data_IF_977826267506
#
_entry.id   IF_977826267506
#
_cell.length_a   1.000
_cell.length_b   1.000
_cell.length_c   1.000
_cell.angle_alpha   90.00
_cell.angle_beta   90.00
_cell.angle_gamma   90.00
#
_symmetry.space_group_name_H-M   'P 1'
#
loop_
_entity.id
_entity.type
_entity.pdbx_description
1 polymer ?
#
# COMPACT_ATOMS: atom_id res chain seq x y z
N UNK A 1 5.42 35.31 -5.40
CA UNK A 1 5.87 33.78 -5.13
C UNK A 1 4.90 32.84 -4.99
N UNK A 2 5.66 32.25 -7.04
CA UNK A 2 4.79 30.93 -7.19
C UNK A 2 5.48 30.05 -6.99
N UNK A 3 4.84 28.75 -6.61
CA UNK A 3 5.59 27.85 -6.08
C UNK A 3 4.93 26.95 -7.22
N UNK A 4 6.33 26.52 -7.74
CA UNK A 4 5.93 25.72 -9.14
C UNK A 4 4.88 24.43 -8.33
N UNK A 5 3.99 24.16 -9.27
CA UNK A 5 3.13 22.43 -8.85
C UNK A 5 3.62 21.56 -9.42
N UNK A 6 4.10 20.68 -8.26
CA UNK A 6 4.82 19.50 -8.33
C UNK A 6 3.57 17.99 -8.09
N UNK A 7 3.72 17.05 -9.00
CA UNK A 7 2.80 16.18 -8.87
C UNK A 7 3.53 14.38 -8.21
N UNK A 8 5.32 14.30 -8.13
CA UNK A 8 5.86 13.96 -8.16
C UNK A 8 5.63 12.94 -6.32
N UNK A 9 4.83 13.63 -5.69
CA UNK A 9 4.69 12.44 -4.37
C UNK A 9 3.26 12.31 -4.53
N UNK A 10 2.27 12.71 -5.44
CA UNK A 10 0.81 11.94 -5.56
C UNK A 10 1.24 10.59 -6.31
N UNK A 11 1.86 10.84 -7.59
CA UNK A 11 2.12 9.94 -8.56
C UNK A 11 3.46 8.74 -7.26
N UNK A 12 3.59 8.93 -6.86
CA UNK A 12 4.74 7.91 -5.84
C UNK A 12 3.48 7.25 -5.08
N UNK A 13 2.75 8.23 -4.65
CA UNK A 13 1.71 7.16 -3.84
C UNK A 13 0.78 6.30 -4.67
N UNK A 14 0.32 6.90 -6.02
CA UNK A 14 -0.13 5.85 -6.67
C UNK A 14 0.03 4.77 -7.55
N UNK A 15 1.58 5.02 -7.55
CA UNK A 15 2.55 4.19 -8.50
C UNK A 15 2.49 2.67 -7.31
N UNK A 16 2.73 3.27 -5.83
CA UNK A 16 2.87 2.20 -4.85
C UNK A 16 1.66 1.43 -4.55
N UNK A 17 0.01 2.39 -4.27
CA UNK A 17 -1.25 1.26 -4.34
C UNK A 17 -1.30 0.54 -5.48
N UNK A 18 -0.96 1.08 -6.67
CA UNK A 18 -0.83 -0.41 -8.06
C UNK A 18 -0.64 -0.89 -8.19
N UNK A 19 0.98 -1.05 -7.24
CA UNK A 19 2.11 -2.25 -7.21
C UNK A 19 1.48 -3.27 -5.30
N UNK A 20 0.88 -2.54 -4.99
CA UNK A 20 -0.21 -3.59 -3.86
C UNK A 20 -1.16 -3.96 -4.08
N UNK A 21 -1.87 -3.64 -5.61
CA UNK A 21 -3.24 -4.32 -6.11
C UNK A 21 -2.71 -5.47 -6.84
N UNK A 22 -1.69 -5.41 -7.43
CA UNK A 22 -0.99 -6.05 -8.29
C UNK A 22 -0.28 -7.46 -7.85
N UNK A 23 -0.11 -7.35 -6.35
CA UNK A 23 0.13 -8.54 -5.70
C UNK A 23 -0.95 -9.25 -4.49
N UNK A 24 -1.78 -8.34 -4.87
CA UNK A 24 -3.48 -8.65 -4.19
C UNK A 24 -4.10 -10.06 -4.59
N UNK A 25 -3.40 -10.53 -6.05
CA UNK A 25 -3.95 -11.56 -6.68
C UNK A 25 -4.54 -12.67 -5.77
N UNK A 26 -5.96 -12.78 -5.85
CA UNK A 26 -6.34 -14.00 -4.98
C UNK A 26 -6.95 -13.83 -3.91
N UNK A 27 -6.85 -12.11 -3.57
CA UNK A 27 -7.83 -11.51 -2.41
C UNK A 27 -9.57 -12.04 -2.59
N UNK A 28 -10.15 -12.54 -1.54
CA UNK A 28 -11.68 -13.03 -1.69
C UNK A 28 -12.34 -11.66 -1.49
N UNK A 29 -11.76 -10.74 -0.63
CA UNK A 29 -12.57 -9.80 -0.27
C UNK A 29 -12.28 -8.64 -0.18
N UNK A 30 -13.11 -7.20 -0.53
CA UNK A 30 -12.52 -5.52 -0.58
C UNK A 30 -11.99 -5.36 0.82
N UNK A 31 -12.06 -5.85 1.99
CA UNK A 31 -11.69 -5.90 3.21
C UNK A 31 -10.11 -6.38 3.33
N UNK A 32 -10.06 -7.39 2.86
CA UNK A 32 -8.28 -7.89 2.90
C UNK A 32 -7.59 -6.97 1.93
N UNK A 33 -8.27 -6.42 1.14
CA UNK A 33 -7.52 -5.41 -0.12
C UNK A 33 -7.37 -4.00 0.70
N UNK A 34 -8.47 -3.29 1.31
CA UNK A 34 -8.50 -2.59 2.27
C UNK A 34 -6.81 -2.22 3.43
N UNK A 35 -7.04 -4.24 3.58
CA UNK A 35 -5.70 -4.10 5.19
C UNK A 35 -4.51 -3.73 4.22
N UNK A 36 -4.55 -4.88 3.31
CA UNK A 36 -2.99 -4.52 2.62
C UNK A 36 -2.79 -3.22 2.58
N UNK A 37 -3.40 -2.16 1.39
CA UNK A 37 -3.32 -0.68 1.32
C UNK A 37 -3.20 0.22 2.94
N UNK A 38 -3.31 -0.35 4.43
CA UNK A 38 -3.35 0.16 5.35
C UNK A 38 -2.21 -0.07 5.95
N UNK A 39 -1.37 -1.37 5.66
CA UNK A 39 -0.27 -1.78 5.92
C UNK A 39 0.70 -1.43 5.13
N UNK A 40 0.58 -1.18 3.78
CA UNK A 40 1.61 -1.24 2.57
C UNK A 40 1.76 0.32 2.65
N UNK A 41 0.61 0.87 2.83
CA UNK A 41 0.48 2.46 2.59
C UNK A 41 1.13 3.55 4.09
N UNK A 42 0.51 2.66 4.67
CA UNK A 42 0.35 3.80 6.22
C UNK A 42 1.42 2.70 7.14
N UNK A 43 1.97 1.79 6.70
CA UNK A 43 3.49 1.38 7.98
C UNK A 43 2.65 1.22 9.08
N UNK A 44 1.65 0.54 9.12
CA UNK A 44 1.05 -0.28 10.46
C UNK A 44 1.58 -1.06 11.11
N UNK A 45 1.40 -0.97 12.33
CA UNK A 45 2.11 -1.80 12.96
C UNK A 45 1.46 -3.46 12.76
N UNK A 46 2.38 -4.80 12.19
CA UNK A 46 1.97 -5.87 12.03
C UNK A 46 1.92 -6.78 12.67
N UNK A 47 0.85 -7.67 13.17
CA UNK A 47 0.97 -8.38 14.75
C UNK A 47 2.66 -9.82 14.53
N UNK A 48 2.62 -9.90 15.74
CA UNK A 48 3.68 -11.17 16.17
C UNK A 48 3.34 -11.71 15.61
N UNK A 49 3.88 -12.56 14.73
CA UNK A 49 3.63 -14.02 13.88
C UNK A 49 4.75 -15.02 14.66
N UNK A 50 4.14 -15.92 15.27
CA UNK A 50 4.93 -17.48 15.73
C UNK A 50 5.74 -18.03 14.39
N UNK A 51 5.13 -17.44 13.10
CA UNK A 51 5.82 -18.05 11.96
C UNK A 51 6.05 -17.82 10.79
N UNK A 52 6.46 -17.33 9.96
CA UNK A 52 6.63 -16.94 8.88
C UNK A 52 7.44 -17.27 7.64
N UNK A 53 6.86 -17.32 6.75
CA UNK A 53 7.39 -17.55 5.09
C UNK A 53 8.43 -17.01 4.50
N UNK A 54 9.74 -16.81 4.82
CA UNK A 54 10.68 -16.44 4.27
C UNK A 54 10.83 -16.38 2.52
#
# INVERSE_FOLDING_TARGET
MKVPIDNGAVEGLNNKAKVISHRAYGYRTAETFKLALYHGMGKLPEPQLTHKFV
#
